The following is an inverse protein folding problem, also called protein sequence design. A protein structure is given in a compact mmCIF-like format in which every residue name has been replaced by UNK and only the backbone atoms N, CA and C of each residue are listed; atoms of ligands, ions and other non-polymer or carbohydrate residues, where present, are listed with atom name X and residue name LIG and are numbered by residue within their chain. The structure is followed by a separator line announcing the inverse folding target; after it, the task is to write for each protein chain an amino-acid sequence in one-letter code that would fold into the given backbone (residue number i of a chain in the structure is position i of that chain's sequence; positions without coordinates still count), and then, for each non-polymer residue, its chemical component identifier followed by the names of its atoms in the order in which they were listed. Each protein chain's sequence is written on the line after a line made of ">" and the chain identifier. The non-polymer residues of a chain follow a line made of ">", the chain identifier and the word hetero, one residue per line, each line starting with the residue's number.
data_IF_838434348526
#
_entry.id   IF_838434348526
#
_cell.length_a   1.000
_cell.length_b   1.000
_cell.length_c   1.000
_cell.angle_alpha   90.00
_cell.angle_beta   90.00
_cell.angle_gamma   90.00
#
_symmetry.space_group_name_H-M   'P 1'
#
loop_
_entity.id
_entity.type
_entity.pdbx_description
1 polymer ?
#
# COMPACT_ATOMS: atom_id res chain seq x y z
N UNK A 1 -18.34 -27.76 6.60
CA UNK A 1 -17.40 -26.32 5.85
C UNK A 1 -16.82 -24.99 6.63
N UNK A 2 -17.55 -24.90 7.68
CA UNK A 2 -17.20 -23.55 8.08
C UNK A 2 -15.94 -23.07 8.87
N UNK A 3 -15.21 -24.68 9.77
CA UNK A 3 -14.30 -24.75 10.52
C UNK A 3 -12.88 -24.07 10.05
N UNK A 4 -12.83 -24.26 8.61
CA UNK A 4 -11.24 -24.08 8.26
C UNK A 4 -10.60 -22.64 8.44
N UNK A 5 -11.90 -21.62 7.96
CA UNK A 5 -11.56 -20.05 7.97
C UNK A 5 -11.65 -19.10 9.27
N UNK A 6 -10.39 -18.75 9.22
CA UNK A 6 -10.86 -17.56 10.54
C UNK A 6 -11.77 -16.01 10.30
N UNK A 7 -11.97 -15.59 10.99
CA UNK A 7 -13.11 -14.75 11.10
C UNK A 7 -12.69 -13.34 10.04
N UNK A 8 -11.62 -12.80 9.43
CA UNK A 8 -11.52 -12.12 8.56
C UNK A 8 -11.05 -12.83 7.47
N UNK A 9 -10.83 -13.95 6.83
CA UNK A 9 -11.27 -14.52 5.45
C UNK A 9 -13.15 -14.69 5.39
N UNK A 10 -13.46 -15.16 6.45
CA UNK A 10 -15.29 -15.00 6.52
C UNK A 10 -16.03 -14.45 5.97
N UNK A 11 -14.88 -13.04 6.73
CA UNK A 11 -15.86 -11.78 6.74
C UNK A 11 -15.79 -11.11 5.04
N UNK A 12 -14.73 -11.06 4.88
CA UNK A 12 -13.99 -10.85 3.21
C UNK A 12 -14.81 -11.85 1.73
N UNK A 13 -15.00 -13.19 2.51
CA UNK A 13 -15.77 -14.09 1.30
C UNK A 13 -17.18 -13.15 1.67
N UNK A 14 -17.82 -13.06 2.39
CA UNK A 14 -19.27 -12.85 3.18
C UNK A 14 -19.54 -11.19 2.17
N UNK A 15 -18.39 -10.64 2.33
CA UNK A 15 -18.45 -8.78 1.67
C UNK A 15 -18.61 -9.28 0.08
N UNK A 16 -17.90 -10.14 -0.47
CA UNK A 16 -17.21 -10.23 -1.76
C UNK A 16 -18.38 -10.85 -2.72
N UNK A 17 -19.46 -11.55 -2.18
CA UNK A 17 -20.32 -12.27 -2.43
C UNK A 17 -21.82 -11.33 -1.97
N UNK A 18 -21.47 -10.61 -1.35
CA UNK A 18 -22.79 -9.51 -1.35
C UNK A 18 -22.24 -8.71 -2.57
N UNK A 19 -21.36 -8.00 -2.57
CA UNK A 19 -21.53 -7.18 -3.88
C UNK A 19 -21.08 -7.49 -5.01
N UNK A 20 -20.93 -8.72 -4.96
CA UNK A 20 -21.46 -9.93 -6.76
C UNK A 20 -22.79 -10.20 -6.86
N UNK A 21 -23.78 -9.82 -5.92
CA UNK A 21 -24.87 -10.43 -5.90
C UNK A 21 -26.08 -9.50 -6.45
N UNK A 22 -26.84 -10.23 -7.33
CA UNK A 22 -28.21 -9.50 -8.12
C UNK A 22 -28.39 -8.09 -7.18
N UNK A 23 -28.67 -7.11 -8.17
CA UNK A 23 -29.21 -5.66 -7.70
C UNK A 23 -28.20 -4.90 -7.12
N UNK A 24 -27.08 -5.39 -6.57
CA UNK A 24 -25.91 -4.41 -5.71
C UNK A 24 -24.61 -4.79 -6.51
N UNK A 25 -24.31 -6.12 -7.76
CA UNK A 25 -23.38 -5.58 -8.48
C UNK A 25 -22.63 -3.91 -8.89
N UNK A 26 -23.62 -3.21 -9.67
CA UNK A 26 -23.59 -2.05 -10.43
C UNK A 26 -23.43 -0.77 -8.98
N UNK A 27 -24.07 -1.07 -8.38
CA UNK A 27 -23.76 0.07 -7.08
C UNK A 27 -22.40 0.08 -6.64
N UNK A 28 -21.81 -1.30 -6.43
CA UNK A 28 -20.21 -1.50 -5.27
C UNK A 28 -19.13 -2.05 -6.45
N UNK A 29 -19.33 -2.98 -7.38
CA UNK A 29 -18.47 -3.98 -7.76
C UNK A 29 -18.38 -2.98 -9.31
N UNK A 30 -19.08 -2.64 -10.08
CA UNK A 30 -18.67 -1.79 -10.95
C UNK A 30 -18.43 -0.29 -10.99
N UNK A 31 -18.89 0.46 -9.74
CA UNK A 31 -18.58 1.46 -9.47
C UNK A 31 -16.93 1.33 -8.72
N UNK A 32 -17.18 0.08 -8.03
CA UNK A 32 -15.13 0.50 -7.72
C UNK A 32 -14.61 0.20 -9.01
N UNK A 33 -14.59 -0.41 -9.75
CA UNK A 33 -14.25 -0.62 -11.39
C UNK A 33 -13.81 0.48 -12.43
N UNK A 34 -15.42 1.29 -12.44
CA UNK A 34 -14.97 2.95 -12.82
C UNK A 34 -13.79 3.79 -11.76
N UNK A 35 -13.84 3.56 -10.22
CA UNK A 35 -13.19 4.48 -9.71
C UNK A 35 -11.29 3.74 -9.69
N UNK A 36 -10.88 2.62 -10.26
CA UNK A 36 -9.90 1.82 -10.47
C UNK A 36 -9.48 2.49 -11.41
N UNK A 37 -10.38 2.81 -12.64
CA UNK A 37 -10.06 3.56 -14.13
C UNK A 37 -9.57 5.04 -13.65
N UNK A 38 -10.18 5.45 -12.71
CA UNK A 38 -9.63 7.00 -12.19
C UNK A 38 -8.13 7.45 -11.87
N UNK A 39 -8.10 6.30 -10.94
CA UNK A 39 -6.85 6.03 -10.20
C UNK A 39 -5.79 5.97 -11.42
N UNK A 40 -5.83 4.89 -12.92
CA UNK A 40 -4.99 4.86 -13.16
C UNK A 40 -4.49 6.52 -14.28
N UNK A 41 -6.17 6.78 -14.61
CA UNK A 41 -5.54 8.16 -15.16
C UNK A 41 -4.64 8.70 -14.69
N UNK A 42 -4.76 9.37 -13.23
CA UNK A 42 -4.56 10.52 -12.16
C UNK A 42 -2.90 9.56 -12.54
N UNK A 43 -2.46 8.59 -11.99
CA UNK A 43 -1.28 7.98 -12.35
C UNK A 43 -0.40 8.46 -13.26
N UNK A 44 -1.22 8.21 -14.91
CA UNK A 44 -0.34 8.19 -16.44
C UNK A 44 -0.33 9.60 -16.61
N UNK A 45 -1.49 10.63 -15.68
CA UNK A 45 -1.21 12.09 -16.04
C UNK A 45 -0.44 12.28 -15.05
N UNK A 46 0.34 12.38 -13.55
CA UNK A 46 1.37 12.28 -13.28
C UNK A 46 3.03 11.85 -13.66
N UNK A 47 2.94 10.89 -14.83
CA UNK A 47 3.93 10.46 -15.03
C UNK A 47 4.52 10.91 -16.30
N UNK A 48 3.43 12.33 -17.21
CA UNK A 48 3.75 13.34 -17.76
C UNK A 48 4.43 14.07 -17.02
N UNK A 49 4.59 14.24 -16.24
CA UNK A 49 5.27 15.30 -15.54
C UNK A 49 7.13 15.17 -14.51
N UNK A 50 6.50 13.64 -14.63
CA UNK A 50 7.90 12.62 -13.62
C UNK A 50 7.95 11.32 -14.63
N UNK A 51 9.22 11.02 -13.59
CA UNK A 51 9.41 9.54 -13.95
C UNK A 51 9.47 8.74 -13.32
N UNK A 52 8.81 9.51 -11.54
CA UNK A 52 9.11 8.19 -10.47
C UNK A 52 8.07 9.05 -9.58
N UNK A 53 7.05 8.62 -8.79
CA UNK A 53 6.23 8.97 -7.53
C UNK A 53 6.97 8.72 -6.12
N UNK A 54 6.98 9.52 -5.01
CA UNK A 54 7.79 9.07 -4.00
C UNK A 54 6.51 9.09 -2.77
N UNK A 55 6.37 8.71 -2.19
CA UNK A 55 5.38 8.72 -0.69
C UNK A 55 5.91 8.28 -0.15
N UNK A 56 5.42 8.48 1.58
CA UNK A 56 5.11 7.28 2.57
C UNK A 56 4.75 5.85 2.30
N UNK A 57 5.12 4.55 2.56
CA UNK A 57 4.51 3.63 2.32
C UNK A 57 3.56 3.02 3.19
N UNK A 58 3.47 3.83 4.65
CA UNK A 58 2.13 3.63 5.48
C UNK A 58 2.33 5.21 6.60
N UNK A 59 0.79 5.42 6.70
CA UNK A 59 0.79 6.59 7.22
C UNK A 59 1.54 6.54 9.06
N UNK A 60 1.81 5.83 9.69
CA UNK A 60 2.17 5.50 10.64
C UNK A 60 3.25 4.53 10.68
N UNK A 61 4.43 4.85 11.85
CA UNK A 61 5.49 3.49 12.37
C UNK A 61 4.72 2.56 12.28
N UNK A 62 4.91 1.79 12.88
CA UNK A 62 4.50 -0.20 13.02
C UNK A 62 3.65 -0.02 14.50
N UNK A 63 2.39 -0.26 14.67
CA UNK A 63 1.37 -0.46 15.83
C UNK A 63 2.01 -1.56 16.39
N UNK A 64 1.54 -1.62 17.94
CA UNK A 64 2.05 -2.98 18.55
C UNK A 64 1.09 -3.95 18.55
N UNK A 65 1.41 -5.52 18.33
CA UNK A 65 0.15 -6.13 18.49
C UNK A 65 -0.89 -6.16 19.25
N UNK A 66 -2.13 -6.13 18.39
CA UNK A 66 -3.24 -6.01 19.41
C UNK A 66 -4.09 -4.45 19.02
N UNK A 67 -3.17 -4.23 19.01
CA UNK A 67 -3.63 -2.31 18.73
C UNK A 67 -4.88 -1.61 17.75
N UNK A 68 -4.70 -2.69 16.52
CA UNK A 68 -5.88 -1.97 15.78
C UNK A 68 -6.40 -3.89 15.16
N UNK A 69 -7.13 -4.26 16.39
CA UNK A 69 -7.61 -5.73 15.96
C UNK A 69 -9.41 -5.46 16.32
N UNK A 70 -9.31 -4.34 16.93
CA UNK A 70 -10.96 -4.50 17.71
C UNK A 70 -11.76 -3.24 16.22
N UNK A 71 -11.41 -2.45 15.77
CA UNK A 71 -11.59 -1.87 14.76
C UNK A 71 -10.94 -2.21 13.51
N UNK A 72 -11.78 -3.18 12.07
CA UNK A 72 -11.42 -3.42 10.88
C UNK A 72 -11.06 -2.39 9.87
N UNK A 73 -11.39 -1.30 10.29
CA UNK A 73 -11.30 0.31 9.15
C UNK A 73 -9.95 0.51 9.38
N UNK A 74 -10.09 0.76 10.84
CA UNK A 74 -8.49 1.09 11.42
C UNK A 74 -7.74 0.31 10.88
N UNK A 75 -7.41 -0.55 10.64
CA UNK A 75 -6.42 -1.57 10.26
C UNK A 75 -6.13 -0.99 8.51
N UNK A 76 -7.40 -1.14 7.61
CA UNK A 76 -7.14 -0.54 6.33
C UNK A 76 -6.76 0.15 5.93
N UNK A 77 -6.96 1.60 6.67
CA UNK A 77 -6.39 2.66 6.76
C UNK A 77 -4.78 2.79 6.60
N UNK A 78 -4.23 1.69 7.31
CA UNK A 78 -3.14 1.44 7.20
C UNK A 78 -2.23 1.53 5.55
N UNK A 79 -3.05 0.75 4.87
CA UNK A 79 -2.90 0.77 3.42
C UNK A 79 -2.68 1.63 2.50
N UNK A 80 -3.60 2.78 2.85
CA UNK A 80 -4.07 4.01 1.97
C UNK A 80 -2.86 4.87 0.67
N UNK A 81 -1.76 4.12 1.45
CA UNK A 81 -0.83 4.77 0.23
C UNK A 81 -0.53 3.75 -0.95
N UNK A 82 -0.56 2.24 -0.45
CA UNK A 82 -0.07 1.15 -1.13
C UNK A 82 -0.91 1.13 -1.93
N UNK A 83 -2.59 0.76 -1.36
CA UNK A 83 -3.66 -0.06 -2.64
C UNK A 83 -3.90 0.53 -3.83
N UNK A 84 -3.57 2.18 -3.98
CA UNK A 84 -3.96 2.93 -5.32
C UNK A 84 -2.73 2.26 -6.14
N UNK A 85 -1.58 1.92 -5.94
CA UNK A 85 -0.29 0.81 -6.60
C UNK A 85 -0.90 -0.35 -7.03
N UNK A 86 -1.57 -0.80 -6.73
CA UNK A 86 -2.22 -1.90 -6.96
C UNK A 86 -3.44 -1.96 -8.05
N UNK A 87 -4.47 -0.87 -7.63
CA UNK A 87 -5.38 -0.96 -8.48
C UNK A 87 -5.11 0.27 -9.73
N UNK A 88 -3.94 1.04 -10.08
CA UNK A 88 -3.37 0.89 -11.56
C UNK A 88 -2.72 -0.08 -11.99
N UNK A 89 -2.11 -1.02 -11.26
CA UNK A 89 -0.73 -2.17 -11.80
C UNK A 89 0.45 -1.36 -11.97
N UNK A 90 0.87 -0.86 -11.44
CA UNK A 90 2.06 0.21 -11.44
C UNK A 90 3.05 -0.95 -10.55
N UNK A 91 4.59 -0.68 -10.86
CA UNK A 91 5.51 -1.33 -9.88
C UNK A 91 5.53 -0.25 -8.47
N UNK A 92 5.65 -0.62 -7.27
CA UNK A 92 6.07 0.14 -5.96
C UNK A 92 7.23 -1.20 -5.41
N UNK A 93 8.55 -0.05 -4.85
CA UNK A 93 8.89 -0.06 -3.88
C UNK A 93 9.39 0.32 -2.47
N UNK A 94 9.82 -0.25 -1.82
CA UNK A 94 10.16 0.32 -0.49
C UNK A 94 11.33 0.36 0.23
N UNK A 95 12.09 1.55 0.69
CA UNK A 95 13.08 1.80 1.26
C UNK A 95 12.77 2.29 2.64
N UNK A 96 13.81 1.94 3.33
CA UNK A 96 14.14 2.70 4.64
C UNK A 96 14.29 4.10 4.56
N UNK A 97 13.54 5.33 4.89
CA UNK A 97 13.78 6.74 4.79
C UNK A 97 14.29 7.27 6.05
N UNK A 98 13.77 6.47 7.36
CA UNK A 98 13.96 7.06 8.87
C UNK A 98 13.94 6.41 9.61
N UNK A 99 13.51 7.27 11.22
CA UNK A 99 13.25 6.38 12.07
C UNK A 99 12.35 7.41 12.85
N UNK A 100 11.47 7.28 13.74
CA UNK A 100 10.07 7.88 14.27
C UNK A 100 10.45 8.36 15.49
N UNK A 101 10.09 9.15 17.01
CA UNK A 101 10.85 9.49 17.94
C UNK A 101 10.43 8.43 18.91
N UNK A 102 10.62 7.12 18.14
CA UNK A 102 10.38 5.90 19.15
C UNK A 102 11.59 4.55 18.97
N UNK A 103 11.50 5.18 17.52
CA UNK A 103 12.85 4.33 16.81
C UNK A 103 12.41 3.62 15.80
N UNK A 104 11.01 3.72 15.56
CA UNK A 104 10.76 2.21 14.32
C UNK A 104 11.03 3.23 13.16
N UNK A 105 11.82 2.09 12.45
CA UNK A 105 11.76 2.11 10.99
C UNK A 105 10.27 3.15 10.05
N UNK A 106 10.67 3.90 9.20
CA UNK A 106 10.21 5.04 8.38
C UNK A 106 10.03 4.41 7.13
N UNK A 107 9.26 3.93 6.33
CA UNK A 107 9.80 3.75 4.79
C UNK A 107 8.94 4.82 3.87
N UNK A 108 9.78 4.70 2.21
CA UNK A 108 9.69 5.86 1.42
C UNK A 108 8.71 4.61 0.47
N UNK A 109 8.09 4.89 -0.10
CA UNK A 109 7.98 4.56 -1.27
C UNK A 109 8.29 5.23 -2.36
N UNK A 110 8.66 4.28 -3.19
CA UNK A 110 8.90 4.67 -4.71
C UNK A 110 7.77 3.93 -6.19
N UNK A 111 7.31 5.03 -6.62
CA UNK A 111 6.67 4.25 -7.76
C UNK A 111 6.84 4.25 -8.98
N UNK A 112 6.90 3.61 -9.98
CA UNK A 112 7.62 3.97 -11.33
C UNK A 112 6.49 3.42 -12.04
N UNK A 113 6.67 4.16 -13.79
CA UNK A 113 5.88 3.45 -14.64
C UNK A 113 5.85 1.78 -14.93
N UNK A 114 5.09 1.26 -15.16
CA UNK A 114 4.81 -0.07 -16.10
C UNK A 114 6.19 -0.54 -16.83
N UNK A 115 6.46 -1.46 -16.20
CA UNK A 115 8.00 -2.31 -16.38
C UNK A 115 8.99 -1.60 -16.31
N UNK A 116 9.12 -0.33 -15.29
CA UNK A 116 9.99 0.52 -15.41
C UNK A 116 10.93 0.07 -14.10
N UNK A 117 11.16 -0.74 -13.40
CA UNK A 117 11.44 -1.44 -12.46
C UNK A 117 13.28 -0.84 -12.47
N UNK A 118 13.95 -0.68 -13.45
CA UNK A 118 15.27 -0.32 -13.50
C UNK A 118 15.35 0.93 -12.92
N UNK A 119 14.81 1.53 -13.19
CA UNK A 119 14.92 3.44 -12.77
C UNK A 119 14.58 3.11 -11.60
N UNK A 120 13.53 2.74 -11.19
CA UNK A 120 12.91 2.30 -9.61
C UNK A 120 14.14 2.45 -8.74
N UNK A 121 14.96 0.65 -9.04
CA UNK A 121 15.94 0.17 -8.55
C UNK A 121 17.17 1.59 -8.31
N UNK A 122 17.17 2.35 -9.38
CA UNK A 122 18.56 3.51 -9.13
C UNK A 122 17.87 4.21 -8.54
N UNK A 123 16.52 4.58 -8.44
CA UNK A 123 16.43 5.83 -7.66
C UNK A 123 16.80 5.08 -5.89
N UNK A 124 16.06 3.88 -5.75
CA UNK A 124 16.34 3.39 -3.80
C UNK A 124 17.73 3.66 -3.93
N UNK A 125 19.08 3.51 -5.00
CA UNK A 125 19.71 2.73 -4.24
C UNK A 125 20.78 4.48 -4.32
N UNK A 126 20.24 5.12 -4.86
CA UNK A 126 20.36 6.70 -4.71
C UNK A 126 19.95 7.24 -3.47
N UNK A 127 19.00 6.39 -2.88
CA UNK A 127 18.06 7.05 -1.86
C UNK A 127 18.90 6.03 -0.27
N UNK A 128 19.44 5.02 -0.59
CA UNK A 128 20.19 4.30 0.44
C UNK A 128 21.51 4.69 0.59
N UNK A 129 22.06 5.37 -0.74
CA UNK A 129 23.44 5.66 -0.33
C UNK A 129 23.49 7.05 -0.52
N UNK A 130 22.76 7.86 -0.26
CA UNK A 130 22.47 9.22 0.63
C UNK A 130 22.25 9.07 2.08
N UNK A 131 21.21 8.26 2.51
CA UNK A 131 20.75 7.97 3.94
C UNK A 131 21.24 7.17 4.56
N UNK A 132 22.39 6.08 4.35
CA UNK A 132 23.62 6.09 4.93
C UNK A 132 22.92 4.98 6.11
N UNK A 133 21.63 5.09 6.12
CA UNK A 133 20.65 4.58 7.44
C UNK A 133 20.88 3.25 8.02
N UNK A 134 21.19 2.48 9.28
CA UNK A 134 21.65 1.64 9.83
C UNK A 134 20.42 0.72 9.65
N UNK A 135 20.48 -0.18 8.83
CA UNK A 135 19.46 -1.20 8.30
C UNK A 135 19.16 -1.70 9.67
N UNK A 136 19.28 -2.29 10.91
CA UNK A 136 18.69 -2.69 12.30
C UNK A 136 19.10 -1.64 13.60
N UNK A 137 18.27 -0.90 14.04
CA UNK A 137 18.60 -0.17 14.79
C UNK A 137 18.92 -0.81 16.03
N UNK A 138 19.84 -0.14 16.92
CA UNK A 138 20.50 -0.52 17.99
C UNK A 138 19.79 -1.41 19.37
N UNK A 139 18.49 -1.03 18.99
CA UNK A 139 17.33 -1.91 20.43
C UNK A 139 17.14 -2.90 19.53
N UNK A 140 17.97 -3.28 18.37
CA UNK A 140 17.28 -4.70 18.12
C UNK A 140 18.54 -5.54 17.83
N UNK A 141 19.93 -5.10 18.30
CA UNK A 141 21.59 -5.54 18.20
C UNK A 141 21.41 -6.28 19.66
#
# INVERSE_FOLDING_TARGET
>A
RSAGFGKEVKRRIILGTYVLSSGYYDAYYRKAGQVRALFKRDFDRAFEECDVIMTAVSPTTAFRAGEKMEDPLTMYLSDIFTIPVNLAGLPGLSVPCGFDRKGLPIGLQIIGKPLDEGLMLQAAYVCENELQLKKIPDRFV
#
